data_IF_647714826239
#
_entry.id   IF_647714826239
#
_cell.length_a   1.000
_cell.length_b   1.000
_cell.length_c   1.000
_cell.angle_alpha   90.00
_cell.angle_beta   90.00
_cell.angle_gamma   90.00
#
_symmetry.space_group_name_H-M   'P 1'
#
loop_
_entity.id
_entity.type
_entity.pdbx_description
1 polymer ?
#
# COMPACT_ATOMS: atom_id res chain seq x y z
N UNK A 1 9.29 20.52 34.34
CA UNK A 1 9.15 18.98 34.26
C UNK A 1 8.38 18.27 33.89
N UNK A 2 6.95 18.64 34.18
CA UNK A 2 5.42 17.78 33.89
C UNK A 2 4.95 18.23 32.31
N UNK A 3 5.43 19.50 31.51
CA UNK A 3 5.42 19.91 30.56
C UNK A 3 6.24 19.38 29.64
N UNK A 4 7.73 18.88 29.71
CA UNK A 4 8.61 18.47 29.32
C UNK A 4 8.51 17.17 28.61
N UNK A 5 8.01 16.19 29.39
CA UNK A 5 8.02 15.46 29.29
C UNK A 5 6.40 14.59 28.17
N UNK A 6 5.86 15.63 28.42
CA UNK A 6 4.89 14.97 27.06
C UNK A 6 5.39 15.62 25.86
N UNK A 7 6.32 16.61 25.42
CA UNK A 7 6.91 17.01 24.29
C UNK A 7 7.56 16.09 23.68
N UNK A 8 8.66 14.90 24.14
CA UNK A 8 9.59 14.23 24.33
C UNK A 8 9.34 13.48 24.14
N UNK A 9 7.60 12.65 23.84
CA UNK A 9 7.38 11.79 23.32
C UNK A 9 6.64 12.08 22.03
N UNK A 10 5.58 12.69 22.15
CA UNK A 10 5.15 13.34 20.76
C UNK A 10 6.53 13.98 19.46
N UNK A 11 7.42 14.23 20.20
CA UNK A 11 8.95 14.31 18.79
C UNK A 11 9.61 12.47 18.27
N UNK A 12 9.19 11.81 19.62
CA UNK A 12 9.32 10.41 18.85
C UNK A 12 8.53 9.99 18.17
N UNK A 13 6.95 10.60 18.05
CA UNK A 13 5.92 9.55 17.16
C UNK A 13 6.25 11.01 15.87
N UNK A 14 6.58 11.91 15.92
CA UNK A 14 7.14 12.41 14.67
C UNK A 14 7.52 12.16 13.72
N UNK A 15 8.89 11.11 14.61
CA UNK A 15 10.32 10.89 14.19
C UNK A 15 9.99 9.64 13.14
N UNK A 16 8.66 8.17 13.63
CA UNK A 16 8.23 7.83 13.13
C UNK A 16 6.64 7.51 12.13
N UNK A 17 6.55 8.80 11.65
CA UNK A 17 5.81 9.31 10.79
C UNK A 17 5.80 8.53 9.33
N UNK A 18 5.11 8.02 9.12
CA UNK A 18 4.77 6.83 7.78
C UNK A 18 4.64 8.19 7.06
N UNK A 19 5.91 8.46 5.82
CA UNK A 19 5.59 9.16 4.60
C UNK A 19 4.61 8.53 3.69
N UNK A 20 3.11 8.57 3.92
CA UNK A 20 1.80 8.04 3.21
C UNK A 20 2.25 8.41 1.60
N UNK A 21 2.96 9.81 1.35
CA UNK A 21 2.62 10.58 0.19
C UNK A 21 3.70 9.28 -0.82
N UNK A 22 4.53 9.34 -0.34
CA UNK A 22 5.57 7.95 -1.54
C UNK A 22 4.94 7.11 -1.49
N UNK A 23 3.89 6.33 -1.03
CA UNK A 23 3.42 5.41 -0.75
C UNK A 23 2.48 5.51 -2.10
N UNK A 24 1.59 6.38 -2.06
CA UNK A 24 0.34 6.68 -2.77
C UNK A 24 1.14 7.11 -4.04
N UNK A 25 1.85 7.74 -3.85
CA UNK A 25 2.36 7.97 -5.93
C UNK A 25 3.31 6.90 -6.08
N UNK A 26 3.75 5.55 -5.39
CA UNK A 26 4.13 4.31 -5.96
C UNK A 26 3.09 3.33 -6.37
N UNK A 27 2.36 3.98 -5.11
CA UNK A 27 0.57 2.92 -5.66
C UNK A 27 -0.08 3.39 -7.46
N UNK A 28 -0.16 4.39 -7.02
CA UNK A 28 -0.91 5.06 -8.48
C UNK A 28 0.40 4.56 -9.60
N UNK A 29 1.39 4.82 -9.23
CA UNK A 29 2.15 4.31 -10.31
C UNK A 29 2.47 3.02 -11.10
N UNK A 30 1.86 2.01 -9.69
CA UNK A 30 1.97 0.69 -10.23
C UNK A 30 0.47 0.30 -9.95
N UNK A 31 -0.73 1.10 -10.61
CA UNK A 31 -1.97 0.55 -10.19
C UNK A 31 -2.28 0.47 -12.28
N UNK A 32 -2.92 -0.75 -12.38
CA UNK A 32 -3.36 -0.41 -13.79
C UNK A 32 -4.84 0.54 -13.61
N UNK A 33 -5.14 0.95 -15.53
CA UNK A 33 -6.30 1.84 -15.09
C UNK A 33 -7.45 1.97 -15.02
N UNK A 34 -7.78 -0.12 -15.22
CA UNK A 34 -9.15 -0.10 -15.05
C UNK A 34 -9.08 -1.53 -13.46
N UNK A 35 -8.38 -0.77 -12.57
CA UNK A 35 -7.84 -1.50 -11.26
C UNK A 35 -8.20 0.16 -10.38
N UNK A 36 -9.12 0.05 -9.56
CA UNK A 36 -9.42 0.88 -7.93
C UNK A 36 -9.76 0.36 -6.58
N UNK A 37 -8.70 1.00 -6.00
CA UNK A 37 -8.82 0.88 -4.29
C UNK A 37 -10.14 1.53 -3.57
N UNK A 38 -10.61 0.47 -2.83
CA UNK A 38 -11.89 1.05 -2.05
C UNK A 38 -11.90 0.92 -0.59
N UNK A 39 -10.53 0.08 -0.18
CA UNK A 39 -10.51 0.00 0.90
C UNK A 39 -8.93 -0.01 0.99
N UNK A 40 -8.30 0.44 2.55
CA UNK A 40 -6.56 0.52 2.72
C UNK A 40 -6.53 0.30 3.85
N UNK A 41 -5.87 -0.70 4.76
CA UNK A 41 -5.58 -0.71 5.89
C UNK A 41 -4.08 -0.72 6.17
N UNK A 42 -3.13 0.03 6.94
CA UNK A 42 -1.82 -0.50 7.05
C UNK A 42 -1.26 -0.04 8.76
N UNK A 43 -0.26 -1.15 8.92
CA UNK A 43 0.77 -0.93 10.13
C UNK A 43 2.03 -0.12 9.97
N UNK A 44 2.85 -0.08 10.77
CA UNK A 44 4.08 0.65 11.18
C UNK A 44 5.13 -0.39 10.40
N UNK A 45 5.19 -1.99 10.29
CA UNK A 45 6.13 -2.74 9.74
C UNK A 45 5.61 -3.10 7.90
N UNK A 46 5.17 -1.93 7.77
CA UNK A 46 5.31 -1.87 6.37
C UNK A 46 4.18 -2.47 5.58
N UNK A 47 3.38 -3.47 6.17
CA UNK A 47 2.64 -4.52 5.58
C UNK A 47 1.25 -3.59 5.74
N UNK A 48 0.93 -3.80 4.23
CA UNK A 48 -0.35 -3.37 3.62
C UNK A 48 -1.19 -4.25 2.92
N UNK A 49 -2.65 -3.62 3.67
CA UNK A 49 -3.70 -4.48 2.85
C UNK A 49 -4.73 -3.64 2.26
N UNK A 50 -4.84 -3.83 0.97
CA UNK A 50 -5.64 -3.17 0.20
C UNK A 50 -6.86 -4.08 -0.47
N UNK A 51 -8.27 -3.22 -0.44
CA UNK A 51 -9.22 -3.96 -1.23
C UNK A 51 -9.51 -3.45 -2.74
N UNK A 52 -9.55 -3.77 -3.57
CA UNK A 52 -9.31 -3.68 -4.88
C UNK A 52 -10.60 -4.05 -5.68
N UNK A 53 -11.00 -3.37 -6.39
CA UNK A 53 -12.01 -3.78 -7.61
C UNK A 53 -11.30 -3.91 -9.02
N UNK A 54 -11.55 -4.80 -9.94
CA UNK A 54 -11.19 -4.39 -11.04
C UNK A 54 -12.38 -4.79 -12.14
N UNK A 55 -12.77 -4.22 -13.20
CA UNK A 55 -13.04 -4.12 -14.37
C UNK A 55 -13.42 -5.88 -14.78
N UNK A 56 -12.58 -6.46 -14.97
CA UNK A 56 -12.56 -8.28 -14.96
C UNK A 56 -11.32 -8.68 -15.00
N UNK A 57 -11.55 -10.05 -15.03
CA UNK A 57 -10.26 -11.14 -14.23
C UNK A 57 -8.83 -10.67 -15.71
N UNK A 58 -8.84 -10.15 -16.52
CA UNK A 58 -7.73 -10.26 -16.69
C UNK A 58 -7.19 -8.60 -16.50
N UNK A 59 -7.50 -7.59 -15.90
CA UNK A 59 -7.47 -6.66 -15.65
C UNK A 59 -6.40 -6.92 -14.08
N UNK A 60 -6.91 -7.59 -13.14
CA UNK A 60 -6.59 -8.64 -12.09
C UNK A 60 -4.92 -8.80 -12.44
N UNK A 61 -5.24 -10.01 -13.54
CA UNK A 61 -3.75 -10.85 -14.03
C UNK A 61 -2.43 -9.19 -14.40
N UNK A 62 -3.43 -8.27 -15.24
CA UNK A 62 -2.47 -7.28 -15.89
C UNK A 62 -1.86 -6.47 -14.12
N UNK A 63 -2.86 -6.21 -13.07
CA UNK A 63 -2.20 -5.79 -12.06
C UNK A 63 -1.49 -6.52 -11.14
N UNK A 64 -1.57 -7.54 -11.74
CA UNK A 64 -0.02 -8.59 -10.70
C UNK A 64 1.17 -8.67 -11.48
N UNK A 65 1.27 -8.73 -12.79
CA UNK A 65 2.25 -8.60 -13.49
C UNK A 65 2.80 -6.96 -12.95
N UNK A 66 2.37 -5.72 -13.07
CA UNK A 66 2.63 -4.46 -13.06
C UNK A 66 3.53 -4.70 -11.36
N UNK A 67 3.00 -5.53 -10.39
CA UNK A 67 3.59 -5.47 -9.27
C UNK A 67 4.58 -6.43 -9.21
N UNK A 68 4.25 -7.58 -9.49
CA UNK A 68 5.84 -8.58 -10.04
C UNK A 68 6.74 -7.33 -10.26
N UNK A 69 7.01 -5.92 -11.87
CA UNK A 69 8.06 -5.62 -12.07
C UNK A 69 8.24 -4.38 -11.13
N UNK A 70 7.46 -3.98 -9.93
CA UNK A 70 7.57 -3.02 -8.80
C UNK A 70 8.63 -3.25 -8.07
N UNK A 71 9.90 -3.16 -8.34
CA UNK A 71 10.88 -3.84 -7.79
C UNK A 71 11.77 -2.60 -6.59
N UNK A 72 11.25 -1.35 -6.91
CA UNK A 72 11.09 0.02 -6.41
C UNK A 72 10.07 0.11 -4.90
N UNK A 73 9.19 -0.29 -5.30
CA UNK A 73 8.09 -0.55 -4.54
C UNK A 73 7.61 -1.93 -3.42
N UNK A 74 7.64 -2.76 -4.26
CA UNK A 74 7.03 -3.89 -3.47
C UNK A 74 8.11 -4.70 -2.95
N UNK A 75 8.26 -5.53 -2.27
CA UNK A 75 9.38 -6.33 -1.70
C UNK A 75 8.65 -8.18 -1.51
N UNK A 76 7.31 -7.73 -1.36
CA UNK A 76 6.57 -9.57 -1.80
C UNK A 76 5.10 -8.76 -1.90
N UNK A 77 3.85 -9.63 -2.45
CA UNK A 77 2.69 -9.40 -2.48
C UNK A 77 2.10 -10.83 -2.53
N UNK A 78 1.09 -11.01 -2.24
CA UNK A 78 -0.27 -12.12 -2.04
C UNK A 78 -1.62 -11.41 -2.40
N UNK A 79 -2.64 -12.08 -3.63
CA UNK A 79 -3.51 -11.63 -4.16
C UNK A 79 -4.15 -12.74 -3.00
N UNK A 80 -5.52 -12.61 -2.94
CA UNK A 80 -6.39 -13.48 -2.32
C UNK A 80 -8.08 -12.89 -2.61
N UNK A 81 -8.63 -13.66 -2.23
CA UNK A 81 -10.38 -13.26 -2.05
C UNK A 81 -11.01 -12.71 -3.29
N UNK A 82 -10.40 -13.15 -4.68
CA UNK A 82 -10.94 -13.24 -6.16
C UNK A 82 -12.14 -13.47 -6.53
N UNK A 83 -12.74 -12.22 -6.87
CA UNK A 83 -14.78 -12.64 -6.48
C UNK A 83 -15.22 -12.00 -7.78
N UNK A 84 -15.85 -12.62 -8.70
CA UNK A 84 -16.60 -12.58 -10.03
C UNK A 84 -17.69 -11.35 -9.32
N UNK A 85 -18.03 -10.12 -9.56
CA UNK A 85 -19.84 -9.56 -9.16
C UNK A 85 -20.22 -9.34 -10.42
N UNK A 86 -21.62 -8.73 -10.50
CA UNK A 86 -22.21 -8.79 -11.47
C UNK A 86 -21.77 -7.21 -12.40
N UNK A 87 -20.18 -6.26 -11.33
CA UNK A 87 -19.79 -5.32 -12.15
C UNK A 87 -18.26 -5.54 -12.18
N UNK A 88 -17.88 -6.71 -12.17
CA UNK A 88 -16.52 -6.75 -12.18
C UNK A 88 -15.81 -7.84 -11.38
N UNK A 89 -14.48 -7.52 -10.73
CA UNK A 89 -14.28 -8.25 -9.78
C UNK A 89 -13.83 -7.58 -8.55
N UNK A 90 -13.82 -8.28 -7.26
CA UNK A 90 -13.17 -7.66 -6.33
C UNK A 90 -12.26 -8.61 -5.75
N UNK A 91 -11.03 -8.03 -5.76
CA UNK A 91 -9.66 -8.87 -4.85
C UNK A 91 -8.83 -8.05 -3.51
N UNK A 92 -8.57 -8.59 -3.15
CA UNK A 92 -7.37 -8.21 -1.69
C UNK A 92 -5.97 -8.33 -2.14
N UNK A 93 -5.52 -7.30 -1.89
CA UNK A 93 -3.85 -7.56 -2.02
C UNK A 93 -3.55 -7.43 -0.81
N UNK A 94 -2.35 -7.88 -0.70
CA UNK A 94 -1.33 -7.89 0.68
C UNK A 94 0.04 -7.99 0.03
N UNK A 95 0.38 -6.34 0.65
CA UNK A 95 1.83 -5.99 0.18
C UNK A 95 2.56 -5.86 1.55
N UNK A 96 4.03 -6.13 1.20
CA UNK A 96 5.22 -5.63 2.27
C UNK A 96 6.19 -4.84 1.27
N UNK A 97 6.21 -3.81 1.52
CA UNK A 97 6.50 -3.00 1.15
C UNK A 97 8.36 -2.52 1.13
N UNK A 98 8.98 -2.14 0.91
CA UNK A 98 10.56 -1.74 0.66
C UNK A 98 10.72 -0.73 1.48
N UNK A 99 11.40 -0.63 2.50
CA UNK A 99 12.13 0.23 3.03
C UNK A 99 11.98 1.56 2.79
N UNK A 100 13.14 1.32 1.85
CA UNK A 100 12.76 2.56 1.12
C UNK A 100 11.88 3.43 0.61
N UNK A 101 10.61 3.22 0.99
CA UNK A 101 8.89 3.56 0.53
C UNK A 101 8.57 4.40 1.67
N UNK A 102 9.03 4.27 3.18
CA UNK A 102 8.20 4.97 4.01
C UNK A 102 9.48 6.06 4.63
N UNK A 103 10.73 5.99 4.19
CA UNK A 103 12.14 6.85 4.68
C UNK A 103 12.14 7.63 4.03
N UNK A 104 12.23 8.43 3.66
CA UNK A 104 12.63 9.76 2.45
C UNK A 104 14.34 9.73 3.39
N UNK A 105 15.64 9.17 2.21
CA UNK A 105 16.73 9.42 2.91
C UNK A 105 17.05 10.55 2.68
N UNK A 106 17.71 11.25 4.23
CA UNK A 106 18.68 11.43 4.12
C UNK A 106 19.88 11.44 3.61
#
# INVERSE_FOLDING_TARGET
AKIEAKFGKAQNVLVNHIYWTKFFELLEKYTVPDVYFNGFSGNTSGSIHLNAVADNLPAVGRQIIVLKEAQDFVQKFEVSNITLTGSGVTFSLELILRPNVFYLGK
#
